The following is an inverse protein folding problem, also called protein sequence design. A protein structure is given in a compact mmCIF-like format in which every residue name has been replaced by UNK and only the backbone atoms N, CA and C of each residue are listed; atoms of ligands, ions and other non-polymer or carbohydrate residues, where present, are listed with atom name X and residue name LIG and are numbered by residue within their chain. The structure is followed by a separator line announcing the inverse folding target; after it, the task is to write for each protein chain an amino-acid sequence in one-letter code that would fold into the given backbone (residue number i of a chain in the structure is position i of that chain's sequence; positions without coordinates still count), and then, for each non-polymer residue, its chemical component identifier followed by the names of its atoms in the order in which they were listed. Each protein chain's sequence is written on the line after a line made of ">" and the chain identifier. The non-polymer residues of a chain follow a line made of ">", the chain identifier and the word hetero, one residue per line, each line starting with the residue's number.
data_IF_616739207843
#
_entry.id   IF_616739207843
#
_cell.length_a   1.000
_cell.length_b   1.000
_cell.length_c   1.000
_cell.angle_alpha   90.00
_cell.angle_beta   90.00
_cell.angle_gamma   90.00
#
_symmetry.space_group_name_H-M   'P 1'
#
loop_
_entity.id
_entity.type
_entity.pdbx_description
1 polymer ?
#
# COMPACT_ATOMS: atom_id res chain seq x y z
N UNK A 1 -24.07 74.91 15.68
CA UNK A 1 -24.70 73.61 15.30
C UNK A 1 -23.40 72.79 15.14
N UNK A 2 -22.97 71.73 15.59
CA UNK A 2 -22.01 70.23 15.65
C UNK A 2 -22.67 69.80 14.85
N UNK A 3 -21.54 69.24 13.56
CA UNK A 3 -21.96 68.54 12.83
C UNK A 3 -22.30 66.84 13.16
N UNK A 4 -23.28 66.43 12.68
CA UNK A 4 -23.72 65.00 13.07
C UNK A 4 -22.54 63.97 12.88
N UNK A 5 -21.70 63.45 13.41
CA UNK A 5 -20.81 62.47 13.04
C UNK A 5 -21.68 61.49 11.85
N UNK A 6 -21.19 61.25 10.85
CA UNK A 6 -21.56 60.08 10.31
C UNK A 6 -22.13 58.42 11.05
N UNK A 7 -23.10 58.41 10.71
CA UNK A 7 -23.64 57.26 11.45
C UNK A 7 -22.73 56.17 10.59
N UNK A 8 -21.71 55.09 11.43
CA UNK A 8 -20.97 53.71 10.84
C UNK A 8 -21.87 52.98 10.10
N UNK A 9 -21.73 52.49 8.92
CA UNK A 9 -22.50 51.99 8.50
C UNK A 9 -21.97 50.44 8.24
N UNK A 10 -23.09 49.97 8.29
CA UNK A 10 -22.80 47.99 8.93
C UNK A 10 -21.61 46.94 7.50
N UNK A 11 -20.90 46.48 7.62
CA UNK A 11 -20.25 46.14 6.55
C UNK A 11 -20.91 45.59 5.49
N UNK A 12 -20.94 45.05 4.26
CA UNK A 12 -21.45 44.06 3.57
C UNK A 12 -20.56 42.95 3.46
N UNK A 13 -21.76 41.93 3.27
CA UNK A 13 -21.17 40.22 3.47
C UNK A 13 -21.58 39.68 2.38
N UNK A 14 -20.87 39.06 1.28
CA UNK A 14 -21.84 38.19 0.16
C UNK A 14 -20.89 36.61 0.28
N UNK A 15 -21.53 35.55 0.38
CA UNK A 15 -21.08 34.59 0.64
C UNK A 15 -20.70 34.16 -1.37
N UNK A 16 -19.88 33.27 -1.11
CA UNK A 16 -19.09 33.12 -2.88
C UNK A 16 -19.34 31.33 -2.91
N UNK A 17 -19.09 31.09 -4.25
CA UNK A 17 -19.58 29.71 -4.41
C UNK A 17 -18.69 28.96 -3.63
N UNK A 18 -18.30 27.76 -3.32
CA UNK A 18 -16.94 27.27 -2.18
C UNK A 18 -16.04 26.33 -3.49
N UNK A 19 -14.81 26.74 -3.59
CA UNK A 19 -13.49 25.89 -4.44
C UNK A 19 -13.22 24.72 -3.91
N UNK A 20 -12.03 24.26 -4.43
CA UNK A 20 -11.18 23.20 -4.03
C UNK A 20 -12.59 22.01 -3.00
N UNK A 21 -13.40 21.67 -4.02
CA UNK A 21 -14.32 21.06 -3.40
C UNK A 21 -12.93 19.42 -3.11
N UNK A 22 -12.87 18.57 -1.80
CA UNK A 22 -11.91 17.70 -1.32
C UNK A 22 -13.59 16.82 -0.72
N UNK A 23 -13.08 15.74 -0.42
CA UNK A 23 -13.50 14.31 0.23
C UNK A 23 -13.37 14.74 1.57
N UNK A 24 -12.51 15.63 1.90
CA UNK A 24 -12.65 15.91 3.82
C UNK A 24 -12.20 17.61 3.64
N UNK A 25 -12.49 18.13 2.35
CA UNK A 25 -11.96 19.47 2.96
C UNK A 25 -12.94 20.19 1.66
N UNK A 26 -13.15 21.90 2.16
CA UNK A 26 -13.48 22.43 0.48
C UNK A 26 -12.69 23.94 1.19
N UNK A 27 -13.08 25.43 0.63
CA UNK A 27 -12.69 26.58 0.28
C UNK A 27 -13.86 26.80 0.22
N UNK A 28 -14.11 27.99 1.40
CA UNK A 28 -14.84 28.90 1.12
C UNK A 28 -14.86 30.41 0.80
N UNK A 29 -15.69 30.48 0.05
CA UNK A 29 -15.49 32.03 -0.38
C UNK A 29 -16.07 33.21 -0.06
N UNK A 30 -16.09 34.49 -0.97
CA UNK A 30 -17.02 35.10 -0.28
C UNK A 30 -16.32 36.58 -0.80
N UNK A 31 -17.41 37.78 -0.19
CA UNK A 31 -16.70 39.14 -0.34
C UNK A 31 -17.09 39.78 0.82
N UNK A 32 -16.21 40.82 1.10
CA UNK A 32 -16.33 41.98 2.19
C UNK A 32 -16.23 43.40 2.21
N UNK A 33 -17.12 44.23 2.30
CA UNK A 33 -17.11 45.59 2.08
C UNK A 33 -17.09 46.44 3.44
N UNK A 34 -15.53 46.64 4.45
CA UNK A 34 -15.28 47.01 5.59
C UNK A 34 -16.32 48.09 5.50
N UNK A 35 -16.72 48.88 4.64
CA UNK A 35 -17.57 50.57 4.85
C UNK A 35 -16.43 51.62 5.92
N UNK A 36 -15.46 51.25 5.64
CA UNK A 36 -14.28 52.52 5.95
C UNK A 36 -14.11 52.17 7.97
N UNK A 37 -14.90 50.96 8.22
CA UNK A 37 -14.90 50.33 9.50
C UNK A 37 -14.15 49.18 9.45
N UNK A 38 -13.61 48.94 10.74
CA UNK A 38 -12.83 48.08 11.27
C UNK A 38 -13.51 46.84 11.01
N UNK A 39 -12.93 45.85 10.37
CA UNK A 39 -14.24 44.88 9.88
C UNK A 39 -13.44 43.25 10.01
N UNK A 40 -14.04 42.36 10.89
CA UNK A 40 -13.79 41.04 10.91
C UNK A 40 -14.53 40.29 10.21
N UNK A 41 -14.47 39.09 9.60
CA UNK A 41 -15.26 37.97 8.91
C UNK A 41 -14.58 36.67 9.65
N UNK A 42 -15.83 35.42 9.41
CA UNK A 42 -15.65 34.19 9.58
C UNK A 42 -16.56 33.51 8.55
N UNK A 43 -16.28 32.37 8.36
CA UNK A 43 -17.36 31.31 8.15
C UNK A 43 -18.36 30.37 9.17
N UNK A 44 -19.63 30.81 9.08
CA UNK A 44 -20.69 29.55 9.80
C UNK A 44 -20.95 28.72 8.53
N UNK A 45 -20.09 27.56 9.33
CA UNK A 45 -20.36 25.96 8.31
C UNK A 45 -21.52 25.02 8.89
N UNK A 46 -21.86 23.85 8.60
CA UNK A 46 -22.22 22.73 9.27
C UNK A 46 -23.13 21.78 8.30
N UNK A 47 -23.31 20.53 8.72
CA UNK A 47 -24.08 19.40 7.71
C UNK A 47 -25.79 20.22 7.82
N UNK A 48 -26.02 20.84 8.43
CA UNK A 48 -27.49 21.57 8.62
C UNK A 48 -27.72 23.13 8.31
N UNK A 49 -28.48 23.56 8.41
CA UNK A 49 -28.59 24.93 7.83
C UNK A 49 -28.66 25.85 9.26
N UNK A 50 -28.35 25.01 10.11
CA UNK A 50 -28.49 25.50 11.68
C UNK A 50 -26.90 25.71 11.63
N UNK A 51 -25.95 25.29 10.78
CA UNK A 51 -24.38 25.24 10.45
C UNK A 51 -23.68 25.05 11.76
N UNK A 52 -23.80 25.38 13.16
CA UNK A 52 -22.95 24.26 14.22
C UNK A 52 -21.48 24.64 14.25
N UNK A 53 -20.56 24.72 13.35
CA UNK A 53 -19.46 25.36 13.15
C UNK A 53 -19.16 26.76 12.84
N UNK A 54 -17.75 27.03 13.27
CA UNK A 54 -17.31 28.57 12.14
C UNK A 54 -15.73 28.20 11.94
N UNK A 55 -15.14 29.34 10.90
CA UNK A 55 -13.95 29.25 11.02
C UNK A 55 -13.53 30.01 12.00
N UNK A 56 -11.72 30.49 12.10
CA UNK A 56 -11.08 31.30 13.18
C UNK A 56 -11.56 32.41 12.35
N UNK A 57 -11.46 33.43 13.32
CA UNK A 57 -12.02 35.02 12.50
C UNK A 57 -11.09 35.59 11.88
N UNK A 58 -11.08 36.25 11.15
CA UNK A 58 -9.99 36.96 10.00
C UNK A 58 -10.18 38.38 9.45
N UNK A 59 -9.12 39.00 9.01
CA UNK A 59 -9.54 40.98 9.22
C UNK A 59 -9.82 41.03 7.81
N UNK A 60 -11.06 42.05 7.23
CA UNK A 60 -11.24 41.89 6.25
C UNK A 60 -10.27 43.75 6.72
N UNK A 61 -9.99 44.31 7.40
CA UNK A 61 -9.24 45.88 7.38
C UNK A 61 -10.37 46.59 7.42
N UNK A 62 -10.14 48.01 7.07
CA UNK A 62 -10.95 49.00 8.07
C UNK A 62 -11.20 50.22 6.16
N UNK A 63 -11.10 49.40 5.33
CA UNK A 63 -11.09 50.02 4.22
C UNK A 63 -12.90 50.28 3.16
N UNK A 64 -12.99 50.88 2.48
CA UNK A 64 -14.05 51.16 1.23
C UNK A 64 -13.81 50.53 0.10
N UNK A 65 -13.39 49.35 -0.07
CA UNK A 65 -13.36 48.39 -1.37
C UNK A 65 -13.64 47.12 -1.10
N UNK A 66 -14.29 46.60 -1.44
CA UNK A 66 -14.79 44.88 -1.74
C UNK A 66 -13.46 44.25 -1.62
N UNK A 67 -13.42 43.16 -0.71
CA UNK A 67 -12.28 42.36 -0.68
C UNK A 67 -12.86 41.04 -0.61
N UNK A 68 -12.01 40.35 -1.87
CA UNK A 68 -12.43 39.49 -2.00
C UNK A 68 -11.74 38.70 -0.58
N UNK A 69 -12.12 37.37 0.10
CA UNK A 69 -11.94 36.38 1.26
C UNK A 69 -12.14 35.00 1.17
N UNK A 70 -11.42 34.32 0.96
CA UNK A 70 -11.04 32.46 1.33
C UNK A 70 -11.08 32.19 2.41
N UNK A 71 -11.72 31.15 2.85
CA UNK A 71 -10.64 29.96 3.90
C UNK A 71 -11.22 28.49 3.61
N UNK A 72 -9.72 28.00 4.10
CA UNK A 72 -9.78 26.67 3.86
C UNK A 72 -10.70 25.42 4.68
N UNK A 73 -11.10 24.79 4.95
CA UNK A 73 -11.93 24.17 6.15
C UNK A 73 -11.78 22.75 5.82
N UNK A 74 -11.40 22.06 6.79
CA UNK A 74 -10.80 20.13 6.44
C UNK A 74 -11.91 19.61 7.69
N UNK A 75 -12.07 18.10 7.84
CA UNK A 75 -12.18 17.83 8.66
C UNK A 75 -13.98 17.17 8.21
N UNK A 76 -14.16 17.23 7.31
CA UNK A 76 -15.25 16.92 6.56
C UNK A 76 -15.50 15.74 6.04
N UNK A 77 -16.80 15.06 6.30
CA UNK A 77 -17.40 14.24 5.92
C UNK A 77 -17.46 13.76 4.63
N UNK A 78 -16.79 12.62 3.82
CA UNK A 78 -17.08 12.77 2.07
C UNK A 78 -18.83 12.13 2.04
N UNK A 79 -18.98 12.80 0.98
CA UNK A 79 -20.56 12.50 -0.21
C UNK A 79 -21.69 13.50 0.90
N UNK A 80 -20.97 13.87 1.33
CA UNK A 80 -22.09 14.98 2.47
C UNK A 80 -22.36 16.49 1.83
N UNK A 81 -23.53 16.83 2.52
CA UNK A 81 -23.84 18.55 2.28
C UNK A 81 -23.28 18.84 3.06
N UNK A 82 -22.85 20.14 2.80
CA UNK A 82 -22.17 21.16 4.13
C UNK A 82 -23.13 22.35 4.05
N UNK A 83 -23.88 23.09 4.51
CA UNK A 83 -24.60 24.35 4.37
C UNK A 83 -23.36 25.43 5.36
N UNK A 84 -22.92 26.74 4.31
CA UNK A 84 -22.33 27.78 4.81
C UNK A 84 -23.06 29.02 4.32
N UNK A 85 -22.02 30.20 5.27
CA UNK A 85 -22.36 31.73 5.22
C UNK A 85 -21.06 32.04 5.37
N UNK A 86 -20.91 33.56 4.96
CA UNK A 86 -20.13 34.21 5.31
C UNK A 86 -20.93 35.19 6.18
N UNK A 87 -20.21 35.63 7.35
CA UNK A 87 -20.26 36.46 8.35
C UNK A 87 -19.71 37.41 8.86
N UNK A 88 -19.36 39.17 8.35
CA UNK A 88 -19.11 39.79 8.91
C UNK A 88 -19.39 41.05 9.67
N UNK A 89 -18.49 41.13 10.82
CA UNK A 89 -18.61 42.17 12.03
C UNK A 89 -17.57 43.34 12.07
N UNK A 90 -18.30 44.23 12.43
CA UNK A 90 -17.68 46.05 12.54
C UNK A 90 -18.48 46.21 14.06
N UNK A 91 -17.74 47.45 14.45
CA UNK A 91 -18.46 48.12 16.10
C UNK A 91 -19.79 48.86 15.26
N UNK A 92 -20.11 48.89 13.91
CA UNK A 92 -21.77 49.35 13.51
C UNK A 92 -22.26 48.19 13.07
N UNK A 93 -22.18 46.63 13.72
CA UNK A 93 -23.22 45.76 13.63
C UNK A 93 -22.31 44.59 13.08
N UNK A 94 -23.49 43.26 13.01
CA UNK A 94 -22.89 42.03 12.14
C UNK A 94 -23.90 41.75 11.00
N UNK A 95 -22.94 41.54 9.50
CA UNK A 95 -24.39 41.14 8.66
C UNK A 95 -23.60 39.46 8.06
N UNK A 96 -24.39 39.17 7.74
CA UNK A 96 -24.86 37.57 7.26
C UNK A 96 -24.94 37.55 5.62
N UNK A 97 -24.15 37.28 4.66
CA UNK A 97 -24.12 36.91 3.71
C UNK A 97 -25.17 35.93 3.39
N UNK A 98 -25.89 35.20 2.15
CA UNK A 98 -26.42 34.57 1.74
C UNK A 98 -26.21 32.86 2.43
N UNK A 99 -26.53 32.11 2.66
CA UNK A 99 -27.01 30.66 2.90
C UNK A 99 -26.77 29.85 1.43
N UNK A 100 -25.79 29.32 1.31
CA UNK A 100 -25.21 28.59 0.34
C UNK A 100 -24.62 26.84 0.86
N UNK A 101 -24.85 25.71 -0.28
CA UNK A 101 -24.16 24.65 -0.28
C UNK A 101 -23.39 24.18 -0.89
N UNK A 102 -22.34 22.98 -0.23
CA UNK A 102 -21.64 22.42 -0.94
C UNK A 102 -21.71 21.00 -0.77
N UNK A 103 -21.13 19.86 -1.65
CA UNK A 103 -20.81 18.45 -1.57
C UNK A 103 -19.87 18.24 -1.19
N UNK A 104 -19.32 17.40 -0.40
CA UNK A 104 -18.10 16.93 -0.23
C UNK A 104 -17.76 15.34 -1.35
N UNK A 105 -16.81 15.28 -1.72
CA UNK A 105 -16.66 14.68 -3.07
C UNK A 105 -16.37 12.84 -2.46
N UNK A 106 -16.10 11.97 -3.27
CA UNK A 106 -16.04 10.23 -2.75
C UNK A 106 -14.53 10.11 -2.21
N UNK A 107 -14.25 9.53 -1.15
CA UNK A 107 -12.99 8.81 -0.65
C UNK A 107 -12.06 8.44 -2.22
N UNK A 108 -11.30 8.53 -2.32
CA UNK A 108 -10.98 7.90 -3.80
C UNK A 108 -10.52 5.82 -3.52
N UNK A 109 -10.74 5.36 -4.36
CA UNK A 109 -10.64 4.12 -4.34
C UNK A 109 -8.73 3.94 -4.64
N UNK A 110 -8.44 2.68 -3.63
CA UNK A 110 -6.95 2.79 -3.66
C UNK A 110 -7.08 0.53 -3.34
N UNK A 111 -6.47 0.53 -3.77
CA UNK A 111 -5.93 -1.29 -3.46
C UNK A 111 -4.60 -1.31 -2.83
N UNK A 112 -4.53 -2.28 -1.91
CA UNK A 112 -3.20 -2.42 -1.47
C UNK A 112 -3.48 -4.20 -1.16
N UNK A 113 -1.67 -4.77 -1.43
CA UNK A 113 -2.37 -6.35 -1.32
C UNK A 113 -0.56 -6.55 -1.04
N UNK A 114 -1.18 -7.90 0.08
CA UNK A 114 0.05 -8.65 0.62
C UNK A 114 0.41 -10.44 0.15
N UNK A 115 1.59 -10.68 -0.79
CA UNK A 115 1.68 -11.99 -0.55
C UNK A 115 2.65 -13.16 1.01
N UNK A 116 1.84 -14.39 1.02
CA UNK A 116 2.60 -14.81 1.87
C UNK A 116 2.46 -16.53 1.64
N UNK A 117 2.95 -17.22 1.61
CA UNK A 117 4.33 -16.72 2.32
C UNK A 117 5.79 -16.29 0.97
N UNK A 118 6.72 -15.55 1.95
CA UNK A 118 7.63 -14.89 1.37
C UNK A 118 8.77 -15.17 1.37
N UNK A 119 9.92 -15.73 0.93
CA UNK A 119 9.76 -16.83 0.24
C UNK A 119 9.00 -18.33 -0.03
N UNK A 120 8.16 -18.62 -1.01
CA UNK A 120 7.39 -19.95 -0.92
C UNK A 120 8.41 -20.95 -1.84
N UNK A 121 8.15 -22.32 -1.09
CA UNK A 121 8.36 -23.29 -1.99
C UNK A 121 8.24 -23.51 -3.07
N UNK A 122 8.85 -24.17 -3.86
CA UNK A 122 8.81 -24.41 -5.26
C UNK A 122 7.47 -25.28 -5.17
N UNK A 123 6.45 -25.40 -6.24
CA UNK A 123 5.33 -25.99 -5.87
C UNK A 123 4.69 -25.95 -4.94
N UNK A 124 4.63 -24.68 -3.78
CA UNK A 124 3.96 -24.58 -3.00
C UNK A 124 3.02 -23.71 -2.97
N UNK A 125 1.89 -23.41 -1.95
CA UNK A 125 0.59 -22.49 -2.17
C UNK A 125 1.02 -21.18 -1.68
N UNK A 126 0.52 -20.37 -2.07
CA UNK A 126 0.59 -18.42 -2.06
C UNK A 126 -0.82 -18.20 -1.22
N UNK A 127 -0.85 -17.27 -1.10
CA UNK A 127 -1.86 -16.64 -0.49
C UNK A 127 -1.94 -15.22 -1.00
N UNK A 128 -2.50 -14.10 -1.77
CA UNK A 128 -2.73 -13.38 -1.83
C UNK A 128 -3.80 -12.53 -1.32
N UNK A 129 -3.47 -11.82 -0.27
CA UNK A 129 -4.46 -11.31 0.17
C UNK A 129 -4.59 -9.21 -0.10
N UNK A 130 -5.53 -8.57 0.40
CA UNK A 130 -5.66 -7.32 -0.32
C UNK A 130 -7.04 -6.71 0.34
N UNK A 131 -6.79 -5.56 0.55
CA UNK A 131 -8.04 -4.49 0.75
C UNK A 131 -7.95 -3.13 -0.77
N UNK A 132 -9.36 -3.12 -0.62
CA UNK A 132 -9.81 -1.82 -1.43
C UNK A 132 -10.45 -0.76 -0.90
N UNK A 133 -10.03 0.16 -0.37
CA UNK A 133 -10.34 1.30 0.35
C UNK A 133 -10.88 2.63 -0.48
N UNK A 134 -11.71 3.20 0.29
CA UNK A 134 -12.92 4.58 -0.96
C UNK A 134 -13.96 4.10 -0.22
N UNK A 135 -14.60 5.45 -1.11
CA UNK A 135 -15.69 4.80 -1.35
C UNK A 135 -16.90 4.10 -2.44
N UNK A 136 -17.10 2.87 -2.01
CA UNK A 136 -17.48 1.99 -2.82
C UNK A 136 -17.01 1.32 -3.10
N UNK A 137 -16.18 0.41 -2.06
CA UNK A 137 -15.41 -0.78 -1.92
C UNK A 137 -15.91 -1.54 -1.59
N UNK A 138 -17.25 -2.33 -1.58
CA UNK A 138 -18.13 -3.12 -0.53
C UNK A 138 -18.32 -3.98 -2.07
N UNK A 139 -18.73 -4.90 -1.98
CA UNK A 139 -19.00 -5.80 -3.37
C UNK A 139 -18.70 -5.98 -4.61
N UNK A 140 -17.37 -5.01 -5.09
CA UNK A 140 -16.63 -5.11 -5.74
C UNK A 140 -15.62 -5.77 -6.51
N UNK A 141 -15.95 -6.10 -7.86
CA UNK A 141 -15.13 -7.24 -8.32
C UNK A 141 -13.71 -6.81 -8.55
N UNK A 142 -13.14 -7.70 -8.08
CA UNK A 142 -11.49 -7.43 -8.38
C UNK A 142 -11.06 -8.98 -8.78
N UNK A 143 -9.66 -8.64 -9.57
CA UNK A 143 -9.45 -9.48 -10.94
C UNK A 143 -7.80 -9.54 -10.01
N UNK A 144 -6.80 -10.92 -9.71
CA UNK A 144 -5.61 -11.09 -9.92
C UNK A 144 -4.80 -11.28 -10.90
N UNK A 145 -3.91 -10.56 -11.38
CA UNK A 145 -2.73 -10.90 -12.53
C UNK A 145 -1.53 -11.06 -12.31
N UNK A 146 -0.96 -11.68 -12.79
CA UNK A 146 0.47 -12.44 -12.56
C UNK A 146 1.19 -11.73 -13.65
N UNK A 147 2.47 -11.61 -13.35
CA UNK A 147 3.53 -11.54 -14.32
C UNK A 147 5.11 -12.18 -14.23
N UNK A 148 4.80 -13.17 -14.37
CA UNK A 148 5.93 -14.60 -14.31
C UNK A 148 7.12 -14.40 -14.93
N UNK A 149 8.59 -14.71 -14.47
CA UNK A 149 9.72 -14.62 -14.94
C UNK A 149 10.25 -15.08 -15.94
N UNK A 150 11.16 -14.34 -17.15
CA UNK A 150 11.70 -12.75 -16.67
C UNK A 150 10.61 -12.13 -16.48
N UNK A 151 9.34 -11.86 -16.65
CA UNK A 151 8.36 -10.89 -16.81
C UNK A 151 8.58 -10.24 -17.66
N UNK A 152 8.54 -10.70 -18.99
CA UNK A 152 8.72 -9.85 -20.36
C UNK A 152 7.57 -10.25 -21.07
N UNK A 153 6.39 -10.89 -20.38
CA UNK A 153 5.11 -11.03 -21.11
C UNK A 153 3.79 -10.13 -21.16
N UNK A 154 4.13 -9.70 -19.79
CA UNK A 154 3.04 -8.41 -19.18
C UNK A 154 2.25 -9.83 -18.39
N UNK A 155 1.73 -8.65 -17.43
CA UNK A 155 0.45 -9.20 -16.26
C UNK A 155 -1.07 -10.10 -17.62
N UNK A 156 -1.14 -11.44 -16.45
CA UNK A 156 -2.17 -11.70 -17.69
C UNK A 156 -3.11 -12.17 -16.12
N UNK A 157 -4.66 -12.35 -16.39
CA UNK A 157 -5.54 -12.94 -14.94
C UNK A 157 -5.42 -13.97 -14.70
N UNK A 158 -5.14 -14.71 -13.97
CA UNK A 158 -4.68 -16.06 -13.23
C UNK A 158 -5.95 -16.85 -12.45
N UNK A 159 -6.59 -16.11 -12.08
CA UNK A 159 -7.55 -16.96 -11.17
C UNK A 159 -8.85 -16.38 -11.60
N UNK A 160 -10.44 -16.87 -10.86
CA UNK A 160 -11.49 -16.20 -11.21
C UNK A 160 -11.89 -14.89 -10.14
N UNK A 161 -12.37 -13.63 -10.92
CA UNK A 161 -12.69 -12.81 -9.93
C UNK A 161 -13.20 -13.16 -9.07
N UNK A 162 -12.87 -12.29 -7.78
CA UNK A 162 -13.18 -12.04 -6.44
C UNK A 162 -14.45 -10.77 -6.17
N UNK A 163 -15.27 -11.18 -5.02
CA UNK A 163 -15.70 -9.84 -4.85
C UNK A 163 -15.53 -9.52 -3.05
N UNK A 164 -15.25 -8.65 -3.09
CA UNK A 164 -14.98 -7.19 -1.77
C UNK A 164 -16.21 -7.59 -0.90
N UNK A 165 -15.55 -8.15 0.49
CA UNK A 165 -16.17 -7.80 1.81
C UNK A 165 -16.74 -6.72 1.76
N UNK A 166 -17.40 -6.81 3.02
CA UNK A 166 -18.19 -5.35 3.56
C UNK A 166 -17.43 -4.57 4.08
N UNK A 167 -16.04 -4.92 4.31
CA UNK A 167 -15.21 -4.02 4.76
C UNK A 167 -13.98 -3.69 3.68
N UNK A 168 -14.06 -4.34 2.32
CA UNK A 168 -13.19 -4.18 1.38
C UNK A 168 -12.24 -4.94 0.84
N UNK A 169 -12.37 -6.33 1.79
CA UNK A 169 -10.89 -6.90 2.15
C UNK A 169 -11.52 -8.08 0.67
N UNK A 170 -10.18 -8.83 0.20
CA UNK A 170 -10.65 -9.96 -0.54
C UNK A 170 -9.09 -11.09 -0.33
N UNK A 171 -8.86 -12.01 -1.30
CA UNK A 171 -8.19 -13.09 -0.74
C UNK A 171 -7.88 -14.19 -2.18
N UNK A 172 -6.65 -14.34 -2.26
CA UNK A 172 -6.91 -15.46 -3.84
C UNK A 172 -6.20 -16.62 -3.26
N UNK A 173 -6.18 -17.76 -3.27
CA UNK A 173 -5.17 -18.88 -3.24
C UNK A 173 -4.88 -19.64 -4.48
N UNK A 174 -3.14 -19.39 -5.02
CA UNK A 174 -2.77 -20.04 -5.56
C UNK A 174 -2.39 -21.44 -4.96
N UNK A 175 -2.70 -22.71 -5.94
CA UNK A 175 -1.95 -24.05 -5.19
C UNK A 175 -0.82 -24.46 -5.14
N UNK A 176 -0.40 -23.87 -5.90
CA UNK A 176 1.06 -24.18 -6.68
C UNK A 176 1.64 -22.60 -7.60
N UNK A 177 2.88 -22.66 -6.82
CA UNK A 177 3.42 -21.44 -7.40
C UNK A 177 4.96 -21.88 -7.95
N UNK A 178 5.49 -22.35 -9.18
CA UNK A 178 6.56 -22.94 -9.60
C UNK A 178 7.67 -21.86 -10.10
N UNK A 179 7.32 -20.77 -10.70
CA UNK A 179 7.98 -19.69 -10.67
C UNK A 179 8.07 -18.05 -10.03
N UNK A 180 8.91 -17.54 -9.55
CA UNK A 180 9.40 -16.70 -9.11
C UNK A 180 8.52 -15.05 -9.97
N UNK A 181 7.11 -14.76 -9.26
CA UNK A 181 5.95 -14.03 -9.58
C UNK A 181 5.83 -12.93 -9.55
N UNK A 182 5.45 -11.83 -10.33
CA UNK A 182 4.99 -10.62 -10.28
C UNK A 182 3.38 -10.96 -10.10
N UNK A 183 2.47 -10.20 -8.97
CA UNK A 183 1.49 -10.20 -9.01
C UNK A 183 0.63 -8.62 -8.74
N UNK A 184 -0.37 -8.38 -9.16
CA UNK A 184 -1.39 -7.14 -8.75
C UNK A 184 -2.61 -8.06 -9.20
N UNK A 185 -3.51 -7.10 -8.61
CA UNK A 185 -4.76 -7.26 -8.36
C UNK A 185 -5.38 -5.21 -8.91
N UNK A 186 -6.80 -5.85 -10.01
CA UNK A 186 -7.12 -4.62 -10.61
C UNK A 186 -8.88 -5.20 -10.02
N UNK A 187 -9.51 -3.72 -10.34
CA UNK A 187 -10.91 -3.73 -10.32
C UNK A 187 -11.24 -3.70 -11.98
N UNK A 188 -12.63 -4.50 -11.84
CA UNK A 188 -12.98 -4.33 -13.19
C UNK A 188 -14.01 -3.75 -13.53
N UNK A 189 -14.54 -2.65 -12.82
CA UNK A 189 -15.59 -1.51 -13.05
C UNK A 189 -15.41 -0.23 -13.12
N UNK A 190 -15.29 0.77 -13.79
CA UNK A 190 -14.19 2.03 -14.36
C UNK A 190 -14.67 2.65 -12.71
N UNK A 191 -14.02 4.00 -12.24
CA UNK A 191 -13.06 3.96 -12.80
C UNK A 191 -11.92 2.68 -12.15
N UNK A 192 -11.30 2.40 -13.13
CA UNK A 192 -10.18 0.99 -12.49
C UNK A 192 -8.91 1.27 -11.73
N UNK A 193 -8.64 0.57 -10.74
CA UNK A 193 -8.06 0.77 -9.89
C UNK A 193 -6.93 -0.32 -9.87
N UNK A 194 -5.60 -0.18 -10.17
CA UNK A 194 -4.60 -0.89 -9.59
C UNK A 194 -4.16 -0.82 -8.62
N UNK A 195 -3.65 -1.95 -8.02
CA UNK A 195 -2.46 -2.69 -6.90
C UNK A 195 -0.92 -1.91 -6.98
N UNK A 196 -0.22 -1.64 -6.27
CA UNK A 196 1.35 -1.46 -6.21
C UNK A 196 1.26 -3.51 -6.62
N UNK A 197 2.60 -3.54 -7.23
CA UNK A 197 3.02 -4.90 -7.93
C UNK A 197 4.24 -5.44 -6.53
N UNK A 198 3.55 -6.85 -6.14
CA UNK A 198 4.00 -7.53 -5.46
C UNK A 198 4.95 -8.36 -5.80
N UNK A 199 6.29 -9.18 -5.75
CA UNK A 199 6.99 -10.24 -6.25
C UNK A 199 6.83 -11.01 -5.33
N UNK A 200 6.48 -12.24 -5.29
CA UNK A 200 6.69 -13.85 -4.56
C UNK A 200 7.49 -14.64 -5.20
N UNK A 201 8.68 -14.98 -4.20
CA UNK A 201 10.00 -15.22 -4.98
C UNK A 201 10.06 -16.38 -4.49
N UNK A 202 10.44 -17.68 -5.29
CA UNK A 202 10.23 -19.39 -5.29
C UNK A 202 11.49 -19.94 -4.61
N UNK A 203 11.38 -20.28 -3.85
CA UNK A 203 13.05 -21.22 -3.51
C UNK A 203 13.10 -23.05 -3.84
N UNK A 204 13.85 -23.28 -4.20
CA UNK A 204 13.66 -24.89 -4.72
C UNK A 204 13.70 -25.43 -3.60
N UNK A 205 13.36 -26.55 -3.65
CA UNK A 205 13.17 -28.03 -2.55
C UNK A 205 14.83 -28.26 -2.45
N UNK A 206 15.09 -27.94 -0.78
CA UNK A 206 16.83 -28.54 -1.11
C UNK A 206 16.76 -29.71 0.32
N UNK A 207 16.75 -30.89 -0.38
CA UNK A 207 17.44 -32.10 0.83
C UNK A 207 18.91 -32.20 0.97
N UNK A 208 19.01 -32.49 2.06
CA UNK A 208 20.29 -32.97 2.49
C UNK A 208 19.84 -34.24 3.77
N UNK A 209 21.20 -34.81 3.34
CA UNK A 209 21.38 -36.00 4.33
C UNK A 209 22.91 -36.23 4.12
N UNK A 210 23.32 -37.11 5.56
CA UNK A 210 24.84 -37.57 5.80
C UNK A 210 24.74 -39.29 6.05
N UNK A 211 26.03 -39.85 5.26
CA UNK A 211 26.66 -41.23 5.44
C UNK A 211 27.81 -41.58 5.50
N UNK A 212 28.42 -42.64 6.32
CA UNK A 212 29.98 -43.16 6.51
C UNK A 212 30.16 -42.92 4.91
N UNK A 213 31.39 -42.66 4.80
CA UNK A 213 32.41 -42.76 3.78
C UNK A 213 32.83 -43.94 3.77
N UNK A 214 33.13 -44.35 2.37
CA UNK A 214 33.94 -45.67 2.32
C UNK A 214 35.62 -45.28 2.60
N UNK A 215 35.76 -44.30 2.67
CA UNK A 215 37.40 -43.84 3.47
C UNK A 215 37.20 -43.64 4.83
N UNK A 216 38.28 -44.02 5.73
CA UNK A 216 37.81 -44.00 7.03
C UNK A 216 38.42 -42.16 7.53
N UNK A 217 37.29 -41.46 8.69
CA UNK A 217 37.54 -40.50 8.84
C UNK A 217 36.73 -39.30 7.94
N UNK A 218 36.09 -39.69 7.12
CA UNK A 218 34.86 -38.92 5.99
C UNK A 218 33.98 -39.41 6.02
N UNK A 219 32.99 -38.15 5.73
CA UNK A 219 31.64 -38.38 5.97
C UNK A 219 31.15 -38.17 4.51
N UNK A 220 30.00 -38.77 3.98
CA UNK A 220 29.46 -38.54 2.67
C UNK A 220 28.35 -37.56 3.38
N UNK A 221 27.99 -35.75 2.18
CA UNK A 221 26.58 -35.56 2.51
C UNK A 221 26.16 -35.50 1.12
N UNK A 222 25.26 -35.90 0.96
CA UNK A 222 24.12 -35.92 -0.35
C UNK A 222 22.93 -35.57 -0.06
N UNK A 223 22.06 -35.49 -0.92
CA UNK A 223 20.53 -34.96 -1.16
C UNK A 223 20.25 -34.39 -2.62
N UNK A 224 19.10 -34.01 -2.77
CA UNK A 224 19.09 -33.28 -4.09
C UNK A 224 18.12 -31.84 -4.24
N UNK A 225 18.06 -31.21 -5.25
CA UNK A 225 17.41 -29.94 -5.17
C UNK A 225 16.35 -30.26 -6.14
N UNK A 226 15.07 -28.84 -6.02
CA UNK A 226 13.94 -29.62 -7.17
C UNK A 226 13.18 -27.99 -7.13
N UNK A 227 13.22 -27.62 -7.74
CA UNK A 227 13.50 -28.41 -9.68
C UNK A 227 14.89 -28.73 -9.79
N UNK A 228 15.42 -29.16 -11.10
CA UNK A 228 16.39 -29.41 -11.48
C UNK A 228 17.63 -28.28 -12.08
N UNK A 229 18.56 -28.32 -11.28
CA UNK A 229 19.42 -27.09 -11.42
C UNK A 229 20.63 -27.71 -11.68
N UNK A 230 20.77 -28.33 -12.94
CA UNK A 230 21.96 -28.96 -13.44
C UNK A 230 23.10 -28.17 -13.89
N UNK A 231 24.25 -28.20 -13.47
CA UNK A 231 25.43 -27.62 -13.29
C UNK A 231 26.07 -26.90 -12.20
N UNK A 232 24.83 -26.12 -11.64
CA UNK A 232 24.92 -25.13 -10.57
C UNK A 232 25.65 -26.12 -9.27
N UNK A 233 26.36 -25.20 -8.13
CA UNK A 233 26.50 -25.57 -7.35
C UNK A 233 26.13 -25.61 -5.93
N UNK A 234 26.24 -26.62 -5.04
CA UNK A 234 25.72 -26.54 -3.81
C UNK A 234 27.12 -26.60 -2.32
N UNK A 235 26.98 -25.28 -1.70
CA UNK A 235 28.18 -25.13 -0.49
C UNK A 235 27.74 -26.15 0.63
N UNK A 236 28.33 -27.34 1.41
CA UNK A 236 28.47 -27.80 2.30
C UNK A 236 29.14 -27.04 3.35
N UNK A 237 28.20 -26.47 4.58
CA UNK A 237 29.15 -24.92 5.66
C UNK A 237 29.04 -25.93 7.01
N UNK A 238 29.78 -25.78 7.39
CA UNK A 238 30.26 -25.81 9.11
C UNK A 238 29.54 -25.09 9.67
N UNK A 239 28.37 -24.88 11.04
CA UNK A 239 27.91 -23.67 11.74
C UNK A 239 29.11 -24.37 12.78
N UNK A 240 30.18 -23.36 13.45
CA UNK A 240 30.60 -23.45 14.74
C UNK A 240 30.85 -21.99 15.48
N UNK A 241 30.46 -21.95 16.72
CA UNK A 241 30.48 -20.68 17.52
C UNK A 241 29.51 -19.65 16.97
N UNK A 242 28.65 -20.10 16.01
CA UNK A 242 27.49 -18.62 15.21
C UNK A 242 28.50 -18.12 14.21
N UNK A 243 29.66 -19.02 13.43
CA UNK A 243 29.94 -18.67 12.40
C UNK A 243 29.72 -19.88 11.41
N UNK A 244 29.33 -19.74 9.74
CA UNK A 244 29.64 -20.61 8.80
C UNK A 244 31.23 -20.60 8.23
N UNK A 245 31.05 -21.92 7.73
CA UNK A 245 32.72 -22.14 7.00
C UNK A 245 32.26 -22.93 5.63
N UNK A 246 32.28 -22.77 4.91
CA UNK A 246 32.46 -23.74 3.65
C UNK A 246 33.40 -24.23 3.85
N UNK A 247 32.94 -26.06 3.54
CA UNK A 247 33.75 -27.30 4.08
C UNK A 247 33.99 -28.13 2.20
N UNK A 248 33.19 -27.97 1.42
CA UNK A 248 32.78 -28.69 0.61
C UNK A 248 31.86 -27.96 -1.01
N UNK A 249 32.45 -28.15 -2.02
CA UNK A 249 31.24 -27.67 -2.92
C UNK A 249 30.81 -28.90 -3.47
N UNK A 250 30.23 -28.80 -4.20
CA UNK A 250 29.79 -30.07 -5.68
C UNK A 250 28.67 -29.28 -6.36
N UNK A 251 28.68 -29.95 -7.63
CA UNK A 251 28.21 -29.53 -8.72
C UNK A 251 27.05 -30.77 -8.68
N UNK A 252 25.67 -29.70 -9.41
CA UNK A 252 24.60 -30.78 -9.02
C UNK A 252 24.11 -31.17 -10.44
N UNK A 253 24.25 -32.77 -10.39
CA UNK A 253 24.23 -33.81 -11.32
C UNK A 253 22.51 -33.84 -11.83
N UNK A 254 22.03 -34.37 -12.90
CA UNK A 254 20.70 -34.70 -13.21
C UNK A 254 20.64 -36.28 -12.69
N UNK A 255 19.05 -36.14 -11.80
CA UNK A 255 18.67 -37.32 -11.35
C UNK A 255 16.99 -37.28 -11.80
N UNK A 256 16.99 -37.38 -12.91
CA UNK A 256 15.65 -37.51 -13.48
C UNK A 256 15.24 -35.65 -14.00
N UNK A 257 13.92 -35.48 -14.50
CA UNK A 257 13.65 -34.93 -15.38
C UNK A 257 13.89 -33.17 -14.88
N UNK A 258 13.23 -33.77 -13.24
CA UNK A 258 12.37 -32.34 -12.56
C UNK A 258 13.13 -32.48 -11.65
N UNK A 259 14.70 -33.22 -11.15
CA UNK A 259 15.48 -33.47 -10.42
C UNK A 259 17.14 -32.85 -10.13
N UNK A 260 17.64 -32.27 -9.48
CA UNK A 260 19.13 -32.49 -10.14
C UNK A 260 19.25 -33.12 -8.27
N UNK A 261 20.43 -34.23 -8.48
CA UNK A 261 21.32 -34.56 -6.81
C UNK A 261 22.97 -34.04 -6.92
N UNK A 262 23.37 -34.23 -5.91
CA UNK A 262 24.87 -33.49 -5.33
C UNK A 262 25.26 -34.75 -4.40
N UNK A 263 26.50 -35.03 -4.42
CA UNK A 263 27.26 -35.35 -3.40
C UNK A 263 28.36 -34.55 -2.90
N UNK A 264 28.64 -34.80 -1.62
CA UNK A 264 30.10 -34.26 -1.49
C UNK A 264 30.94 -35.19 -0.54
N UNK A 265 32.78 -35.28 -0.64
CA UNK A 265 33.02 -35.85 0.96
C UNK A 265 33.84 -35.25 1.66
N UNK A 266 33.38 -35.04 2.47
CA UNK A 266 34.08 -34.38 3.79
C UNK A 266 35.28 -34.82 4.81
N UNK A 267 35.58 -34.38 5.42
CA UNK A 267 36.31 -34.94 6.84
C UNK A 267 35.78 -34.60 7.83
N UNK A 268 35.50 -36.07 8.42
CA UNK A 268 34.25 -36.77 9.53
C UNK A 268 35.14 -35.39 10.97
N UNK A 269 34.16 -34.72 11.44
CA UNK A 269 33.78 -33.88 12.45
C UNK A 269 32.82 -33.59 13.35
N UNK A 270 32.33 -33.54 14.17
CA UNK A 270 31.43 -33.84 14.98
C UNK A 270 31.12 -32.43 14.68
N UNK A 271 29.95 -32.25 14.72
CA UNK A 271 29.06 -30.72 14.49
C UNK A 271 28.20 -30.31 13.80
N UNK A 272 27.61 -29.15 13.25
CA UNK A 272 26.16 -29.02 12.94
C UNK A 272 27.08 -28.81 11.79
N UNK A 273 26.36 -28.95 10.31
CA UNK A 273 26.52 -28.64 8.99
C UNK A 273 24.86 -28.28 8.28
N UNK A 274 25.09 -27.10 7.18
CA UNK A 274 23.87 -27.03 6.10
C UNK A 274 24.47 -26.91 4.91
N UNK A 275 23.45 -27.47 3.81
CA UNK A 275 23.67 -27.17 2.83
C UNK A 275 23.21 -26.16 2.13
N UNK A 276 23.54 -25.06 1.06
CA UNK A 276 23.43 -24.23 0.39
C UNK A 276 23.35 -24.33 -0.84
N UNK A 277 22.11 -24.41 -1.78
CA UNK A 277 21.57 -24.37 -3.26
C UNK A 277 22.40 -22.69 -3.79
N UNK A 278 23.14 -22.89 -4.35
CA UNK A 278 22.92 -21.68 -5.86
C UNK A 278 22.45 -21.90 -6.58
N UNK A 279 21.02 -21.11 -7.53
CA UNK A 279 20.14 -21.18 -8.26
C UNK A 279 20.40 -20.32 -9.44
N UNK A 280 20.10 -20.58 -10.36
CA UNK A 280 19.56 -19.88 -11.54
C UNK A 280 18.01 -19.22 -12.00
N UNK A 281 18.47 -17.95 -12.56
CA UNK A 281 17.08 -17.97 -13.18
C UNK A 281 15.90 -17.84 -12.12
N UNK A 282 14.45 -18.11 -12.25
CA UNK A 282 13.37 -18.18 -11.47
C UNK A 282 13.25 -18.49 -10.11
N UNK A 283 13.91 -19.28 -9.51
CA UNK A 283 13.77 -19.54 -8.39
C UNK A 283 14.58 -18.77 -7.35
N UNK A 284 14.90 -18.62 -6.10
CA UNK A 284 15.89 -17.86 -5.07
C UNK A 284 16.75 -19.43 -4.57
N UNK A 285 17.76 -19.04 -3.78
CA UNK A 285 18.52 -19.73 -3.17
C UNK A 285 17.90 -20.48 -1.95
N UNK A 286 18.16 -21.43 -1.71
CA UNK A 286 17.69 -22.44 -0.35
C UNK A 286 18.43 -22.64 0.23
N UNK A 287 18.40 -22.95 1.67
CA UNK A 287 18.92 -23.48 2.48
C UNK A 287 18.61 -25.05 3.48
N UNK A 288 19.43 -26.00 3.24
CA UNK A 288 18.90 -27.16 3.91
C UNK A 288 18.73 -27.17 5.48
N UNK A 289 17.89 -27.90 6.39
CA UNK A 289 17.76 -27.86 7.58
C UNK A 289 19.16 -28.38 7.99
N UNK A 290 19.63 -28.13 9.38
CA UNK A 290 21.01 -28.47 10.07
C UNK A 290 20.49 -30.06 9.95
N UNK A 291 22.44 -30.58 9.94
CA UNK A 291 22.52 -32.21 9.79
C UNK A 291 23.79 -31.97 10.59
N UNK A 292 23.49 -32.95 11.86
CA UNK A 292 24.07 -33.06 12.65
C UNK A 292 24.97 -34.39 12.80
N UNK A 293 26.62 -34.44 12.57
CA UNK A 293 27.16 -34.89 12.29
C UNK A 293 27.91 -35.25 13.22
N UNK A 294 27.93 -37.16 13.42
CA UNK A 294 28.87 -37.26 15.04
C UNK A 294 30.02 -37.71 14.80
#
# INVERSE_FOLDING_TARGET
>A
PAAASPALQKPAADTGAATDLGYASATLTGSVDPHKNATYYYFQYGPTGAYGLQTPLAEAGAGDATLAVKIAITGLSPLTIYHYRLVAVSSAGTTFGAGRSLKTTKVPLSLAIVASPDPVAFGGPVSIQGTLSGTGNVNREVVLQSNVFPFTAGFVDVDNPELTSSTGGFSFVLLSLDLTSQFRVVTTAAPAVVSPTVTESVTVLLSAAHAPARRRHRVRIYGTVTPAENGMSVDIVRLRDGRETVVASATLQPDGPDRSSYRASIRRRKGLYRVYAAVAGAQSAASSAPLFVR
#
